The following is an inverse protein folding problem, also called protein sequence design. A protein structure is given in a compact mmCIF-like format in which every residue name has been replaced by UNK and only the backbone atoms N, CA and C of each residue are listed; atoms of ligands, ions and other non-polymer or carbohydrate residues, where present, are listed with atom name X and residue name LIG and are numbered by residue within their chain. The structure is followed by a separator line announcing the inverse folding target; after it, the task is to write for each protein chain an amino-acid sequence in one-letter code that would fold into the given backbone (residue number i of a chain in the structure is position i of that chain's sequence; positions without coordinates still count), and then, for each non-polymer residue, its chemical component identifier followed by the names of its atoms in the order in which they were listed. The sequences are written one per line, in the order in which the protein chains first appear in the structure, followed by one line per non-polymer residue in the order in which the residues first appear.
data_IF_394690637728
#
_entry.id   IF_394690637728
#
_cell.length_a   1.000
_cell.length_b   1.000
_cell.length_c   1.000
_cell.angle_alpha   90.00
_cell.angle_beta   90.00
_cell.angle_gamma   90.00
#
_symmetry.space_group_name_H-M   'P 1'
#
loop_
_entity.id
_entity.type
_entity.pdbx_description
1 polymer ?
#
# COMPACT_ATOMS: atom_id res chain seq x y z
N UNK A 1 -10.10 -15.28 42.05
CA UNK A 1 -10.23 -15.98 40.48
C UNK A 1 -9.67 -14.74 39.35
N UNK A 2 -7.78 -14.36 39.41
CA UNK A 2 -7.69 -13.31 38.59
C UNK A 2 -6.94 -13.71 36.80
N UNK A 3 -8.06 -13.55 35.72
CA UNK A 3 -7.66 -13.93 34.86
C UNK A 3 -6.34 -13.75 34.46
N UNK A 4 -5.30 -14.86 34.59
CA UNK A 4 -4.08 -14.59 33.52
C UNK A 4 -4.53 -14.67 32.10
N UNK A 5 -4.30 -13.61 31.43
CA UNK A 5 -4.32 -13.75 29.77
C UNK A 5 -2.28 -14.16 29.46
N UNK A 6 -2.59 -15.48 29.01
CA UNK A 6 -0.88 -15.85 28.34
C UNK A 6 -0.46 -14.72 27.30
N UNK A 7 0.56 -14.59 27.43
CA UNK A 7 1.45 -13.87 26.56
C UNK A 7 1.55 -15.06 25.37
N UNK A 8 0.32 -14.23 24.48
CA UNK A 8 0.42 -14.86 22.82
C UNK A 8 1.44 -14.43 22.14
N UNK A 9 2.35 -15.45 21.65
CA UNK A 9 3.68 -14.89 20.36
C UNK A 9 2.34 -14.74 19.29
N UNK A 10 2.29 -13.59 18.89
CA UNK A 10 1.54 -13.47 17.19
C UNK A 10 3.23 -13.14 16.61
N UNK A 11 3.36 -14.06 15.34
CA UNK A 11 3.93 -14.00 14.23
C UNK A 11 3.47 -13.39 12.94
N UNK A 12 4.46 -12.99 12.29
CA UNK A 12 4.00 -12.36 10.93
C UNK A 12 3.09 -10.84 11.07
N UNK A 13 3.51 -10.54 12.03
CA UNK A 13 3.37 -9.03 12.02
C UNK A 13 3.89 -8.34 10.27
N UNK A 14 3.31 -7.47 10.18
CA UNK A 14 3.89 -6.07 9.35
C UNK A 14 5.34 -5.53 9.41
N UNK A 15 5.95 -5.50 9.02
CA UNK A 15 7.17 -4.87 9.43
C UNK A 15 8.16 -4.25 8.54
N UNK A 16 8.94 -3.38 8.34
CA UNK A 16 9.85 -3.00 7.37
C UNK A 16 11.57 -3.94 7.71
N UNK A 17 11.22 -4.75 6.47
CA UNK A 17 12.42 -5.65 6.26
C UNK A 17 13.73 -5.17 4.87
N UNK A 18 14.43 -6.07 4.78
CA UNK A 18 15.52 -5.70 3.76
C UNK A 18 15.90 -6.96 3.10
N UNK A 19 16.34 -7.05 1.66
CA UNK A 19 16.74 -7.84 0.77
C UNK A 19 17.95 -7.14 0.33
N UNK A 20 19.11 -7.82 0.78
CA UNK A 20 20.33 -7.04 0.18
C UNK A 20 19.82 -5.26 0.19
N UNK A 21 20.43 -4.21 -0.18
CA UNK A 21 20.28 -2.80 0.31
C UNK A 21 19.15 -2.74 0.23
N UNK A 22 17.96 -3.26 -0.45
CA UNK A 22 16.23 -2.91 -0.89
C UNK A 22 15.70 -3.26 0.45
N UNK A 23 14.96 -2.02 1.18
CA UNK A 23 13.78 -2.17 2.68
C UNK A 23 12.83 -1.94 1.40
N UNK A 24 11.62 -2.92 2.10
CA UNK A 24 10.15 -3.09 2.03
C UNK A 24 9.74 -3.49 3.43
N UNK A 25 7.75 -3.26 2.58
CA UNK A 25 7.09 -3.40 3.84
C UNK A 25 7.15 -5.25 3.71
N UNK A 26 7.18 -5.52 5.03
CA UNK A 26 7.13 -7.28 4.78
C UNK A 26 5.83 -8.04 5.37
N UNK A 27 5.14 -9.12 5.05
CA UNK A 27 4.11 -9.71 5.72
C UNK A 27 2.94 -8.56 6.00
N UNK A 28 2.41 -7.84 4.88
CA UNK A 28 1.47 -6.77 4.90
C UNK A 28 0.19 -7.65 4.61
N UNK A 29 -1.01 -7.85 5.09
CA UNK A 29 -2.09 -8.73 5.56
C UNK A 29 -2.95 -8.09 5.36
N UNK A 30 -4.92 -8.87 5.26
CA UNK A 30 -5.40 -8.03 5.58
C UNK A 30 -5.85 -7.61 6.49
N UNK A 31 -6.49 -5.86 7.16
CA UNK A 31 -5.97 -5.18 7.87
C UNK A 31 -5.24 -4.26 7.69
N UNK A 32 -3.92 -4.72 7.23
CA UNK A 32 -2.34 -3.82 7.46
C UNK A 32 -3.33 -2.38 6.49
N UNK A 33 -3.05 -1.30 7.30
CA UNK A 33 -2.95 0.09 5.96
C UNK A 33 -1.19 0.56 6.37
N UNK A 34 -0.97 1.22 4.64
CA UNK A 34 0.47 1.96 4.83
C UNK A 34 0.10 3.40 4.97
N UNK A 35 0.09 4.16 5.15
CA UNK A 35 -0.35 5.57 5.28
C UNK A 35 0.14 6.76 5.27
N UNK A 36 0.30 7.25 4.21
CA UNK A 36 1.64 8.85 4.16
C UNK A 36 0.61 10.05 4.34
N UNK A 37 0.99 11.30 4.78
CA UNK A 37 0.30 12.10 5.02
C UNK A 37 0.99 13.49 4.44
N UNK A 38 0.63 14.20 3.62
CA UNK A 38 0.76 15.47 3.53
C UNK A 38 1.43 15.19 1.64
N UNK A 39 0.83 14.63 1.01
CA UNK A 39 1.01 14.25 -0.99
C UNK A 39 -0.24 16.02 -1.18
N UNK A 40 0.73 16.07 -2.27
CA UNK A 40 -0.03 16.81 -3.18
C UNK A 40 -0.51 16.18 -4.19
N UNK A 41 -1.68 16.07 -4.36
CA UNK A 41 -2.06 14.94 -5.66
C UNK A 41 -2.96 16.03 -6.44
N UNK A 42 -3.14 17.30 -6.64
CA UNK A 42 -4.02 18.03 -7.67
C UNK A 42 -3.76 17.81 -8.90
N UNK A 43 -2.37 17.57 -9.75
CA UNK A 43 -2.09 16.83 -10.43
C UNK A 43 -1.63 15.37 -10.77
N UNK A 44 -1.77 14.63 -10.27
CA UNK A 44 -1.53 13.65 -10.20
C UNK A 44 -2.83 12.62 -10.63
N UNK A 45 -2.79 12.04 -11.58
CA UNK A 45 -4.16 10.89 -11.98
C UNK A 45 -3.49 9.58 -12.33
N UNK A 46 -2.41 9.05 -11.74
CA UNK A 46 -2.38 7.48 -12.10
C UNK A 46 -1.15 7.26 -10.77
N UNK A 47 -1.40 6.15 -10.27
CA UNK A 47 -0.10 5.37 -9.24
C UNK A 47 0.25 4.31 -9.49
N UNK A 48 1.85 3.85 -9.86
CA UNK A 48 1.77 3.01 -9.70
C UNK A 48 2.08 2.06 -8.16
N UNK A 49 2.27 0.79 -8.01
CA UNK A 49 2.26 0.37 -7.23
C UNK A 49 3.66 -0.79 -7.15
N UNK A 50 4.40 -1.15 -6.23
CA UNK A 50 5.16 -2.58 -6.89
C UNK A 50 5.48 -3.16 -5.66
N UNK A 51 4.79 -4.20 -6.02
CA UNK A 51 4.58 -5.81 -4.69
C UNK A 51 5.02 -7.13 -5.31
N UNK A 52 4.93 -7.81 -3.93
CA UNK A 52 5.08 -9.52 -4.51
C UNK A 52 4.43 -10.14 -3.39
N UNK A 53 3.81 -11.41 -3.88
CA UNK A 53 2.84 -11.86 -3.17
C UNK A 53 1.58 -11.90 -4.09
N UNK A 54 0.59 -12.03 -3.24
CA UNK A 54 -1.14 -12.58 -3.50
C UNK A 54 -2.09 -12.32 -2.45
N UNK A 55 -2.66 -10.61 -3.02
CA UNK A 55 -3.78 -10.23 -2.08
C UNK A 55 -4.08 -8.90 -3.30
N UNK A 56 -5.19 -7.91 -2.03
CA UNK A 56 -5.70 -7.26 -3.11
C UNK A 56 -5.74 -5.81 -2.12
N UNK A 57 -5.01 -5.04 -2.69
CA UNK A 57 -4.68 -3.75 -2.02
C UNK A 57 -5.69 -2.71 -2.53
N UNK A 58 -6.65 -2.00 -1.66
CA UNK A 58 -7.17 -0.60 -1.82
C UNK A 58 -6.79 0.29 -1.78
N UNK A 59 -6.40 1.26 -3.23
CA UNK A 59 -6.11 2.62 -2.70
C UNK A 59 -6.74 3.97 -2.41
N UNK A 60 -6.51 4.80 -1.36
CA UNK A 60 -7.10 5.42 -0.92
C UNK A 60 -6.64 7.03 -0.76
N UNK A 61 -7.27 7.89 -0.87
CA UNK A 61 -7.33 9.43 -1.03
C UNK A 61 -8.39 9.78 0.36
N UNK A 62 -7.47 10.50 1.11
CA UNK A 62 -8.68 10.75 2.24
C UNK A 62 -9.39 9.85 2.78
N UNK A 63 -8.98 8.53 3.01
CA UNK A 63 -10.36 7.39 3.07
C UNK A 63 -11.16 7.27 1.86
N UNK A 64 -11.60 8.31 0.79
CA UNK A 64 -12.24 7.39 0.00
C UNK A 64 -11.63 6.96 -1.11
N UNK A 65 -12.12 5.50 -1.20
CA UNK A 65 -11.52 4.37 -3.03
C UNK A 65 -11.31 5.09 -3.45
N UNK A 66 -10.32 5.12 -4.21
CA UNK A 66 -9.99 5.19 -5.82
C UNK A 66 -9.80 3.96 -6.53
N UNK A 67 -9.72 2.77 -6.00
CA UNK A 67 -9.82 1.54 -7.01
C UNK A 67 -8.99 0.61 -5.90
N UNK A 68 -8.99 -0.68 -6.51
CA UNK A 68 -8.18 -1.79 -5.88
C UNK A 68 -7.02 -2.15 -6.67
N UNK A 69 -5.78 -3.08 -6.43
CA UNK A 69 -4.94 -3.25 -7.64
C UNK A 69 -5.00 -4.79 -7.00
N UNK A 70 -4.98 -5.91 -7.70
CA UNK A 70 -4.57 -7.37 -7.34
C UNK A 70 -3.18 -7.27 -8.12
N UNK A 71 -2.55 -7.95 -6.82
CA UNK A 71 -1.05 -8.85 -7.04
C UNK A 71 -1.53 -10.30 -6.79
N UNK A 72 -0.80 -11.34 -7.78
CA UNK A 72 -0.23 -12.58 -7.81
C UNK A 72 1.09 -12.38 -8.42
N UNK A 73 2.20 -12.55 -8.15
CA UNK A 73 3.46 -12.92 -8.17
C UNK A 73 4.36 -13.14 -7.37
N UNK A 74 5.19 -13.77 -7.06
CA UNK A 74 6.37 -14.84 -6.23
C UNK A 74 7.07 -14.03 -6.75
N UNK A 75 7.38 -12.41 -7.29
CA UNK A 75 8.50 -11.97 -8.18
C UNK A 75 8.00 -10.12 -7.52
N UNK A 76 8.68 -9.32 -7.43
CA UNK A 76 8.59 -8.10 -7.35
C UNK A 76 7.78 -7.11 -8.52
N UNK A 77 6.35 -7.30 -8.84
CA UNK A 77 5.61 -6.73 -10.27
C UNK A 77 5.09 -5.56 -9.65
N UNK A 78 5.91 -4.57 -10.65
CA UNK A 78 4.30 -3.30 -10.81
C UNK A 78 3.24 -3.10 -10.96
N UNK A 79 2.08 -2.54 -10.83
CA UNK A 79 0.84 -2.68 -11.38
C UNK A 79 0.16 -0.92 -11.23
N UNK A 80 -0.50 -0.59 -11.99
CA UNK A 80 -1.08 0.60 -12.04
C UNK A 80 -2.52 1.16 -11.86
N UNK A 81 -3.09 2.18 -11.19
CA UNK A 81 -4.28 2.56 -10.73
C UNK A 81 -4.22 4.31 -11.34
N UNK A 82 -5.71 4.56 -12.38
CA UNK A 82 -6.18 5.44 -12.51
C UNK A 82 -6.60 6.27 -11.32
N UNK A 83 -5.95 7.46 -10.86
CA UNK A 83 -6.47 7.83 -9.83
C UNK A 83 -8.12 9.52 -9.85
N UNK A 84 -8.87 9.26 -9.21
CA UNK A 84 -9.71 10.33 -9.47
C UNK A 84 -8.46 12.14 -8.96
N UNK A 85 -8.61 13.37 -9.20
CA UNK A 85 -7.69 14.15 -8.91
C UNK A 85 -7.63 14.27 -7.33
N UNK A 86 -6.83 14.72 -6.54
CA UNK A 86 -6.89 14.90 -5.87
C UNK A 86 -6.62 16.49 -4.95
N UNK A 87 -6.06 16.65 -4.04
CA UNK A 87 -6.11 18.58 -3.77
C UNK A 87 -4.36 18.54 -2.84
N UNK A 88 -4.51 19.69 -2.39
CA UNK A 88 -3.09 19.61 -1.51
C UNK A 88 -3.65 19.04 -0.28
N UNK A 89 -2.11 18.66 0.29
CA UNK A 89 -2.09 17.77 1.64
C UNK A 89 -3.12 16.57 1.81
N UNK A 90 -3.13 15.77 0.58
CA UNK A 90 -3.95 15.00 1.13
C UNK A 90 -3.05 13.70 2.07
N UNK A 91 -3.89 12.62 2.24
CA UNK A 91 -3.81 11.59 3.03
C UNK A 91 -3.62 10.05 1.98
N UNK A 92 -2.90 9.69 1.40
CA UNK A 92 -2.48 8.53 0.18
C UNK A 92 -2.61 7.31 1.52
N UNK A 93 -3.36 6.22 1.33
CA UNK A 93 -3.17 4.88 2.08
C UNK A 93 -3.60 4.13 1.07
N UNK A 94 -2.69 2.51 1.70
CA UNK A 94 -2.95 1.20 1.09
C UNK A 94 -3.26 0.46 1.97
N UNK A 95 -4.57 0.21 1.61
CA UNK A 95 -4.87 -0.50 2.35
C UNK A 95 -5.39 -2.10 2.05
N UNK A 96 -4.72 -3.01 2.67
CA UNK A 96 -4.46 -4.90 2.35
C UNK A 96 -6.46 -5.58 2.37
N UNK A 97 -6.55 -5.59 1.50
CA UNK A 97 -8.37 -6.13 1.48
C UNK A 97 -8.08 -7.50 2.09
N UNK A 98 -7.35 -7.67 0.84
CA UNK A 98 -7.15 -9.92 1.10
C UNK A 98 -5.33 -10.08 0.79
N UNK A 99 -4.98 -11.57 1.47
CA UNK A 99 -4.08 -12.29 1.03
C UNK A 99 -2.61 -11.59 2.17
N UNK A 100 -1.82 -11.69 1.08
CA UNK A 100 -0.55 -11.51 2.18
C UNK A 100 0.60 -10.85 0.80
N UNK A 101 1.21 -9.60 1.33
CA UNK A 101 1.56 -9.00 0.48
C UNK A 101 3.24 -8.42 0.74
N UNK A 102 4.30 -8.51 0.14
CA UNK A 102 5.54 -7.64 0.33
C UNK A 102 4.85 -5.88 -0.38
N UNK A 103 5.21 -5.08 0.01
CA UNK A 103 5.16 -3.77 -0.23
C UNK A 103 6.53 -3.15 -0.50
N UNK A 104 6.76 -2.37 -1.92
CA UNK A 104 8.10 -2.23 -1.99
C UNK A 104 8.24 -0.63 -2.23
N UNK A 105 7.32 -0.27 -3.41
CA UNK A 105 7.66 1.42 -3.98
C UNK A 105 6.41 1.71 -4.43
N UNK A 106 5.99 2.29 -4.29
CA UNK A 106 4.86 3.42 -5.20
C UNK A 106 5.69 4.32 -5.82
N UNK A 107 5.30 5.14 -6.88
CA UNK A 107 5.21 6.33 -8.19
C UNK A 107 4.04 7.13 -8.12
N UNK A 108 3.96 8.12 -8.19
CA UNK A 108 2.70 9.51 -8.30
C UNK A 108 2.78 9.88 -9.97
N UNK A 109 2.10 10.01 -10.77
CA UNK A 109 2.48 10.39 -12.00
C UNK A 109 1.55 11.66 -12.33
N UNK A 110 1.74 12.66 -13.41
CA UNK A 110 0.47 13.22 -14.00
C UNK A 110 0.61 13.35 -15.22
N UNK A 111 -0.20 12.83 -16.00
CA UNK A 111 -0.20 13.63 -17.42
C UNK A 111 0.14 15.10 -17.59
N UNK A 112 1.11 15.43 -17.73
CA UNK A 112 1.12 17.02 -18.54
C UNK A 112 0.03 16.79 -19.89
N UNK A 113 -0.70 17.39 -19.96
CA UNK A 113 -1.50 17.78 -20.69
C UNK A 113 -0.51 18.30 -21.92
N UNK A 114 -0.17 17.49 -23.14
CA UNK A 114 0.47 17.68 -24.37
C UNK A 114 -0.52 19.01 -24.49
N UNK A 115 -0.17 20.61 -24.52
CA UNK A 115 -1.08 21.38 -25.08
C UNK A 115 -0.22 21.50 -26.56
#
# INVERSE_FOLDING_TARGET
HMPHVSNRKVSKLPMITHEGQTRYIANARKGTSVIYKYFDLQTTNKITLKARGKGIVNILIQGVSQGSIEFNSDTWCQRELTLRKGSLHNVLSFKILEGSLDLLDFQLYSNESQI
#
